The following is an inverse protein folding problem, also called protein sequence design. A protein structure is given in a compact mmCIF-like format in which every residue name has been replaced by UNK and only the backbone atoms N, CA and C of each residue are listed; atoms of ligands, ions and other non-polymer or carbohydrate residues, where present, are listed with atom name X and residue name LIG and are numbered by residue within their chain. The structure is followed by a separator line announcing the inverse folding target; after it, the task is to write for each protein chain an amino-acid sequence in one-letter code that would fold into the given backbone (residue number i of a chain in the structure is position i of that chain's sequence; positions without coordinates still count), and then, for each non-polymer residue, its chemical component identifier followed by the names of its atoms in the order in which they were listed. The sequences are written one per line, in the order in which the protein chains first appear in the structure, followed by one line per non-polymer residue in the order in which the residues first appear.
data_IF_772651674372
#
_entry.id   IF_772651674372
#
_cell.length_a   1.000
_cell.length_b   1.000
_cell.length_c   1.000
_cell.angle_alpha   90.00
_cell.angle_beta   90.00
_cell.angle_gamma   90.00
#
_symmetry.space_group_name_H-M   'P 1'
#
loop_
_entity.id
_entity.type
_entity.pdbx_description
1 polymer ?
#
# COMPACT_ATOMS: atom_id res chain seq x y z
N UNK A 1 -23.78 -20.84 6.90
CA UNK A 1 -24.85 -21.23 5.73
C UNK A 1 -24.18 -22.10 4.69
N UNK A 2 -24.01 -23.63 4.63
CA UNK A 2 -23.06 -24.17 3.40
C UNK A 2 -23.50 -23.69 2.41
N UNK A 3 -24.57 -23.03 1.79
CA UNK A 3 -25.14 -22.81 0.56
C UNK A 3 -24.47 -21.05 0.21
N UNK A 4 -24.87 -20.36 1.71
CA UNK A 4 -24.48 -18.67 1.16
C UNK A 4 -22.66 -18.92 1.19
N UNK A 5 -21.60 -19.96 1.83
CA UNK A 5 -20.36 -19.46 1.25
C UNK A 5 -20.12 -20.61 0.63
N UNK A 6 -20.54 -21.19 -0.69
CA UNK A 6 -20.76 -21.42 -1.79
C UNK A 6 -20.95 -20.84 -2.73
N UNK A 7 -21.98 -19.40 -3.00
CA UNK A 7 -22.47 -18.60 -3.54
C UNK A 7 -21.41 -17.61 -3.30
N UNK A 8 -20.96 -17.38 -2.26
CA UNK A 8 -19.95 -16.41 -1.71
C UNK A 8 -18.22 -16.36 -2.59
N UNK A 9 -18.49 -17.78 -2.24
CA UNK A 9 -16.90 -18.46 -3.59
C UNK A 9 -16.60 -18.46 -5.02
N UNK A 10 -18.54 -18.03 -5.34
CA UNK A 10 -18.91 -18.58 -6.66
C UNK A 10 -18.50 -17.57 -7.73
N UNK A 11 -18.05 -16.33 -7.12
CA UNK A 11 -17.43 -15.24 -7.93
C UNK A 11 -16.54 -14.72 -6.53
N UNK A 12 -15.37 -13.81 -7.53
CA UNK A 12 -14.50 -13.00 -6.79
C UNK A 12 -14.90 -11.50 -6.63
N UNK A 13 -15.28 -11.22 -7.43
CA UNK A 13 -16.29 -9.98 -6.86
C UNK A 13 -17.29 -9.83 -5.87
N UNK A 14 -17.31 -10.94 -5.04
CA UNK A 14 -18.38 -10.85 -3.97
C UNK A 14 -17.58 -10.75 -2.95
N UNK A 15 -16.28 -10.73 -2.90
CA UNK A 15 -15.59 -10.25 -1.86
C UNK A 15 -15.45 -8.74 -1.58
N UNK A 16 -15.91 -7.91 -2.73
CA UNK A 16 -15.62 -6.52 -2.71
C UNK A 16 -17.09 -5.81 -2.21
N UNK A 17 -18.26 -6.64 -1.91
CA UNK A 17 -19.48 -6.35 -1.64
C UNK A 17 -20.69 -6.32 -2.37
N UNK A 18 -20.25 -6.87 -3.33
CA UNK A 18 -21.61 -7.25 -4.89
C UNK A 18 -22.57 -8.03 -3.86
N UNK A 19 -21.62 -9.57 -3.03
CA UNK A 19 -23.08 -10.60 -2.75
C UNK A 19 -23.80 -10.03 -1.77
N UNK A 20 -23.71 -8.50 -0.90
CA UNK A 20 -24.69 -8.75 0.09
C UNK A 20 -25.19 -7.03 -0.01
N UNK A 21 -24.71 -6.39 -1.28
CA UNK A 21 -25.12 -4.88 -1.46
C UNK A 21 -26.65 -4.72 -1.73
N UNK A 22 -27.29 -5.82 -2.45
CA UNK A 22 -29.04 -5.96 -2.95
C UNK A 22 -29.28 -5.94 -1.34
N UNK A 23 -29.20 -6.65 -0.51
CA UNK A 23 -29.88 -6.76 0.70
C UNK A 23 -29.77 -5.90 1.83
N UNK A 24 -28.69 -5.61 1.80
CA UNK A 24 -28.15 -3.84 2.46
C UNK A 24 -28.91 -2.75 1.81
N UNK A 25 -28.92 -2.92 0.36
CA UNK A 25 -30.21 -1.67 0.09
C UNK A 25 -31.99 -1.85 0.23
N UNK A 26 -32.21 -2.82 0.38
CA UNK A 26 -32.83 -3.36 0.79
C UNK A 26 -33.86 -3.05 2.26
N UNK A 27 -32.73 -3.72 3.14
CA UNK A 27 -32.88 -3.82 4.40
C UNK A 27 -32.63 -2.30 5.20
N UNK A 28 -31.41 -1.55 4.79
CA UNK A 28 -31.06 0.14 5.43
C UNK A 28 -31.63 0.87 4.70
N UNK A 29 -31.73 0.68 3.03
CA UNK A 29 -32.09 1.75 2.40
C UNK A 29 -31.40 3.07 2.51
N UNK A 30 -29.93 3.01 2.06
CA UNK A 30 -29.02 4.05 2.22
C UNK A 30 -29.15 4.94 1.53
N UNK A 31 -29.53 6.34 2.30
CA UNK A 31 -30.05 7.66 1.06
C UNK A 31 -28.37 7.93 0.29
N UNK A 32 -27.40 7.43 0.63
CA UNK A 32 -25.85 8.06 -0.21
C UNK A 32 -24.93 6.06 0.38
N UNK A 33 -24.21 6.40 -1.03
CA UNK A 33 -23.84 4.56 -1.34
C UNK A 33 -22.45 5.98 -1.75
N UNK A 34 -21.33 5.33 -0.99
CA UNK A 34 -20.18 5.83 -1.24
C UNK A 34 -18.84 5.06 -1.29
N UNK A 35 -18.13 4.65 -2.41
CA UNK A 35 -16.67 4.24 -2.74
C UNK A 35 -15.91 4.83 -2.88
N UNK A 36 -15.01 4.26 -2.38
CA UNK A 36 -13.11 4.49 -2.76
C UNK A 36 -12.17 3.67 -3.42
N UNK A 37 -12.69 2.91 -3.78
CA UNK A 37 -12.17 1.94 -3.80
C UNK A 37 -11.87 2.04 -5.80
N UNK A 38 -10.82 0.98 -6.32
CA UNK A 38 -10.90 0.62 -8.05
C UNK A 38 -12.16 0.65 -8.45
N UNK A 39 -12.15 0.77 -10.07
CA UNK A 39 -13.61 0.64 -10.49
C UNK A 39 -13.60 -0.63 -10.75
N UNK A 40 -13.09 -1.99 -10.66
CA UNK A 40 -14.04 -3.43 -10.34
C UNK A 40 -14.15 -3.64 -9.20
N UNK A 41 -14.10 -3.18 -8.13
CA UNK A 41 -14.53 -3.19 -6.98
C UNK A 41 -15.83 -2.48 -6.74
N UNK A 42 -16.47 -1.53 -7.31
CA UNK A 42 -17.14 -0.35 -7.17
C UNK A 42 -18.48 -0.68 -8.41
N UNK A 43 -18.24 -0.88 -9.54
CA UNK A 43 -18.89 -0.86 -10.58
C UNK A 43 -20.05 -1.82 -10.52
N UNK A 44 -20.45 -2.50 -9.59
CA UNK A 44 -21.87 -3.63 -8.98
C UNK A 44 -22.53 -2.63 -8.57
N UNK A 45 -22.10 -1.50 -8.11
CA UNK A 45 -22.87 -0.71 -7.58
C UNK A 45 -24.20 0.34 -8.60
N UNK A 46 -23.23 0.50 -10.08
CA UNK A 46 -23.51 1.06 -11.15
C UNK A 46 -24.76 0.22 -11.68
N UNK A 47 -24.92 -1.10 -11.44
CA UNK A 47 -25.70 -2.41 -11.84
C UNK A 47 -26.90 -2.54 -10.90
N UNK A 48 -26.62 -1.57 -10.00
CA UNK A 48 -27.81 -2.02 -8.90
C UNK A 48 -29.72 -2.31 -9.45
N UNK A 49 -30.54 -2.52 -8.99
CA UNK A 49 -31.75 -2.56 -9.68
C UNK A 49 -32.09 -1.25 -8.36
N UNK A 50 -31.30 -1.00 -7.09
CA UNK A 50 -31.59 0.23 -6.25
C UNK A 50 -31.39 1.21 -6.66
N UNK A 51 -30.73 1.53 -7.68
CA UNK A 51 -29.14 2.60 -8.02
C UNK A 51 -30.42 3.80 -8.24
N UNK A 52 -31.72 4.07 -8.30
CA UNK A 52 -32.32 5.45 -8.79
C UNK A 52 -32.78 5.73 -6.97
N UNK A 53 -32.65 5.25 -5.95
CA UNK A 53 -33.01 5.18 -4.49
C UNK A 53 -31.76 5.87 -3.89
N UNK A 54 -31.08 5.93 -4.23
CA UNK A 54 -29.88 6.65 -3.68
C UNK A 54 -28.84 7.12 -4.22
N UNK A 55 -27.73 7.98 -3.67
CA UNK A 55 -26.94 9.55 -4.04
C UNK A 55 -25.86 8.52 -3.87
N UNK A 56 -25.15 8.11 -5.79
CA UNK A 56 -23.39 7.38 -5.26
C UNK A 56 -22.65 8.30 -5.45
N UNK A 57 -21.66 8.31 -4.81
CA UNK A 57 -20.59 9.14 -5.07
C UNK A 57 -19.87 8.12 -4.81
N UNK A 58 -18.36 8.44 -6.10
CA UNK A 58 -17.72 7.65 -5.92
C UNK A 58 -16.07 8.48 -5.91
N UNK A 59 -15.02 7.50 -5.57
CA UNK A 59 -13.55 8.28 -5.79
C UNK A 59 -12.43 7.16 -6.18
N UNK A 60 -12.90 7.03 -7.59
CA UNK A 60 -11.92 5.91 -8.41
C UNK A 60 -10.75 6.34 -8.32
N UNK A 61 -9.76 5.29 -7.85
CA UNK A 61 -8.21 5.25 -8.59
C UNK A 61 -8.00 5.94 -9.79
N UNK A 62 -7.18 6.93 -10.05
CA UNK A 62 -6.95 7.36 -11.71
C UNK A 62 -5.47 7.13 -11.71
N UNK A 63 -4.87 6.40 -12.21
CA UNK A 63 -3.20 5.99 -12.22
C UNK A 63 -2.74 5.90 -13.74
N UNK A 64 -3.10 6.37 -14.92
CA UNK A 64 -3.13 6.21 -15.60
C UNK A 64 -3.70 7.29 -16.77
N UNK A 65 -2.85 7.57 -18.23
CA UNK A 65 -3.92 8.53 -19.09
C UNK A 65 -2.98 7.73 -20.71
N UNK A 66 -4.11 7.45 -21.38
CA UNK A 66 -5.44 7.24 -21.46
C UNK A 66 -6.12 6.22 -20.61
N UNK A 67 -7.41 6.82 -19.81
CA UNK A 67 -8.32 6.13 -19.13
C UNK A 67 -9.38 5.25 -19.92
N UNK A 68 -9.62 4.13 -19.01
CA UNK A 68 -10.73 2.90 -20.06
C UNK A 68 -11.60 3.40 -19.99
N UNK A 69 -12.14 2.97 -21.64
CA UNK A 69 -14.08 3.53 -21.89
C UNK A 69 -15.07 3.28 -20.60
N UNK A 70 -14.50 1.77 -20.43
CA UNK A 70 -15.43 1.42 -19.53
C UNK A 70 -15.62 2.04 -17.98
N UNK A 71 -14.67 2.84 -17.30
CA UNK A 71 -14.31 3.07 -16.15
C UNK A 71 -15.03 5.19 -16.65
N UNK A 72 -14.61 5.16 -17.56
CA UNK A 72 -15.41 6.82 -18.02
C UNK A 72 -16.98 6.62 -18.15
N UNK A 73 -17.59 5.72 -18.40
CA UNK A 73 -18.98 5.21 -18.97
C UNK A 73 -19.74 5.17 -17.38
N UNK A 74 -18.57 4.21 -16.68
CA UNK A 74 -19.28 3.95 -14.56
C UNK A 74 -19.30 5.67 -14.36
N UNK A 75 -18.26 5.93 -14.47
CA UNK A 75 -18.12 7.22 -14.03
C UNK A 75 -18.98 8.30 -14.50
N UNK A 76 -19.73 8.43 -15.61
CA UNK A 76 -20.97 9.32 -15.86
C UNK A 76 -21.99 9.14 -15.34
N UNK A 77 -22.11 8.31 -14.76
CA UNK A 77 -23.44 7.42 -14.06
C UNK A 77 -23.38 7.48 -12.86
N UNK A 78 -22.41 8.23 -12.21
CA UNK A 78 -22.26 8.57 -11.04
C UNK A 78 -22.59 9.86 -10.65
N UNK A 79 -23.30 10.03 -9.85
CA UNK A 79 -24.19 11.08 -9.10
C UNK A 79 -22.84 11.85 -8.79
N UNK A 80 -21.63 12.37 -8.32
CA UNK A 80 -20.46 12.44 -7.73
C UNK A 80 -19.60 11.59 -7.85
N UNK A 81 -18.36 12.51 -8.56
CA UNK A 81 -17.25 11.74 -8.35
C UNK A 81 -16.37 12.45 -7.90
N UNK A 82 -15.59 12.21 -6.90
CA UNK A 82 -13.83 12.52 -6.26
C UNK A 82 -12.94 12.34 -6.84
N UNK A 83 -11.91 12.74 -6.87
CA UNK A 83 -10.50 12.29 -7.19
C UNK A 83 -9.14 12.54 -6.21
N UNK A 84 -7.77 11.86 -6.22
CA UNK A 84 -7.22 11.75 -4.85
C UNK A 84 -6.45 12.77 -5.47
N UNK A 85 -6.37 13.08 -6.22
CA UNK A 85 -4.83 14.30 -7.10
C UNK A 85 -5.51 15.04 -7.74
N UNK A 86 -4.91 16.39 -8.32
CA UNK A 86 -5.17 17.04 -9.82
C UNK A 86 -4.83 16.42 -10.99
N UNK A 87 -3.91 15.89 -11.13
CA UNK A 87 -3.63 14.87 -12.03
C UNK A 87 -5.00 13.82 -12.43
N UNK A 88 -5.45 12.99 -11.66
CA UNK A 88 -6.73 12.44 -11.83
C UNK A 88 -7.77 13.10 -12.04
N UNK A 89 -7.92 14.09 -11.42
CA UNK A 89 -8.89 15.47 -11.87
C UNK A 89 -9.13 15.94 -13.35
N UNK A 90 -7.83 16.21 -13.79
CA UNK A 90 -7.25 17.01 -14.62
C UNK A 90 -7.92 15.45 -16.41
N UNK A 91 -7.37 14.27 -15.47
CA UNK A 91 -7.39 13.18 -16.51
C UNK A 91 -8.86 12.77 -17.03
N UNK A 92 -9.41 12.54 -16.16
CA UNK A 92 -11.16 12.69 -15.85
C UNK A 92 -12.00 13.88 -17.31
N UNK A 93 -11.79 14.89 -16.38
CA UNK A 93 -12.64 15.86 -16.84
C UNK A 93 -12.09 15.92 -18.51
N UNK A 94 -10.46 15.69 -19.20
CA UNK A 94 -10.59 15.57 -20.06
C UNK A 94 -10.79 14.12 -20.89
N UNK A 95 -10.70 13.66 -20.61
CA UNK A 95 -11.23 11.83 -21.23
C UNK A 95 -12.93 12.13 -21.28
N UNK A 96 -13.61 12.44 -20.53
CA UNK A 96 -15.08 12.96 -21.10
C UNK A 96 -15.14 14.22 -21.11
N UNK A 97 -14.37 14.71 -21.50
CA UNK A 97 -14.92 16.37 -22.26
C UNK A 97 -15.85 17.22 -21.60
N UNK A 98 -15.61 17.23 -19.67
CA UNK A 98 -16.07 17.73 -18.50
C UNK A 98 -17.64 17.20 -18.57
N UNK A 99 -17.79 16.10 -18.80
CA UNK A 99 -19.24 15.47 -18.98
C UNK A 99 -19.70 14.82 -17.24
N UNK A 100 -18.76 14.30 -16.99
CA UNK A 100 -18.40 13.90 -15.51
C UNK A 100 -18.65 14.39 -14.23
N UNK A 101 -19.06 14.44 -13.73
CA UNK A 101 -19.91 15.08 -12.29
C UNK A 101 -18.66 15.39 -10.92
N UNK A 102 -17.69 15.73 -11.33
CA UNK A 102 -16.23 16.07 -10.86
C UNK A 102 -16.06 16.91 -10.17
N UNK A 103 -16.40 16.48 -8.40
CA UNK A 103 -16.81 17.89 -7.21
C UNK A 103 -15.20 18.71 -6.99
N UNK A 104 -15.01 17.61 -6.49
CA UNK A 104 -13.38 17.83 -5.72
C UNK A 104 -12.71 16.91 -5.55
N UNK A 105 -11.37 17.35 -5.52
CA UNK A 105 -9.75 17.02 -4.95
C UNK A 105 -10.11 16.55 -3.52
N UNK A 106 -10.37 14.75 -3.25
CA UNK A 106 -10.81 14.54 -1.87
C UNK A 106 -9.42 13.72 -1.60
N UNK A 107 -8.40 14.26 -1.40
CA UNK A 107 -6.56 13.78 -1.06
C UNK A 107 -7.24 13.33 0.47
N UNK A 108 -6.17 11.63 0.26
CA UNK A 108 -6.43 10.74 1.65
C UNK A 108 -5.35 11.82 2.54
N UNK A 109 -6.00 12.01 3.57
CA UNK A 109 -5.24 12.29 5.08
C UNK A 109 -4.02 11.16 5.34
N UNK A 110 -3.52 11.37 6.28
CA UNK A 110 -2.37 11.29 6.99
C UNK A 110 -2.81 11.14 8.34
N UNK A 111 -2.27 10.10 9.05
CA UNK A 111 -2.54 9.94 10.65
C UNK A 111 -1.62 11.17 11.17
N UNK A 112 -1.82 12.19 10.98
CA UNK A 112 -0.68 12.96 11.85
C UNK A 112 -0.61 13.16 13.24
N UNK A 113 -1.56 12.32 13.74
CA UNK A 113 -1.20 12.25 15.32
C UNK A 113 0.24 11.15 15.84
N UNK A 114 -0.64 9.92 14.77
CA UNK A 114 0.71 8.81 15.17
C UNK A 114 1.95 9.06 14.15
N UNK A 115 2.28 9.31 13.12
CA UNK A 115 3.11 9.83 12.10
C UNK A 115 3.55 11.02 12.30
N UNK A 116 4.42 11.41 13.53
CA UNK A 116 5.10 12.68 13.25
C UNK A 116 6.45 12.72 13.85
N UNK A 117 7.11 13.48 13.42
CA UNK A 117 8.43 13.82 13.88
C UNK A 117 9.19 13.21 15.56
N UNK A 118 9.54 12.20 15.42
CA UNK A 118 10.41 12.06 17.27
C UNK A 118 10.94 13.24 17.58
N UNK A 119 10.68 13.48 19.49
CA UNK A 119 11.09 14.60 19.87
C UNK A 119 12.46 14.13 20.09
N UNK A 120 12.60 12.93 20.25
CA UNK A 120 14.15 12.47 20.51
C UNK A 120 14.74 11.50 18.96
N UNK A 121 15.43 12.30 18.31
CA UNK A 121 16.32 11.43 17.71
C UNK A 121 16.93 9.98 17.86
N UNK A 122 18.16 10.91 18.99
CA UNK A 122 19.35 9.59 19.11
C UNK A 122 18.50 8.38 20.06
N UNK A 123 17.44 8.93 20.91
CA UNK A 123 16.96 7.71 21.95
C UNK A 123 15.94 6.74 20.72
N UNK A 124 15.50 7.17 19.62
CA UNK A 124 14.83 6.49 18.97
C UNK A 124 15.43 5.83 18.09
N UNK A 125 16.88 6.12 17.26
CA UNK A 125 17.47 5.22 16.80
C UNK A 125 18.27 4.28 17.58
N UNK A 126 18.46 4.17 19.00
CA UNK A 126 19.01 3.26 19.91
C UNK A 126 18.21 2.22 20.14
N UNK A 127 16.93 2.71 19.95
CA UNK A 127 15.87 1.83 20.43
C UNK A 127 16.10 0.81 19.33
N UNK A 128 15.63 1.32 17.91
CA UNK A 128 16.02 0.67 16.76
C UNK A 128 17.53 -0.47 16.30
N UNK A 129 18.10 0.23 17.58
CA UNK A 129 19.60 -0.54 17.22
C UNK A 129 20.42 -0.21 16.46
N UNK A 130 20.23 1.08 16.18
CA UNK A 130 21.78 2.15 15.31
C UNK A 130 22.57 2.80 15.96
N UNK A 131 23.35 3.10 15.70
CA UNK A 131 24.28 3.69 16.17
C UNK A 131 23.96 5.28 15.67
N UNK A 132 24.78 6.27 16.30
CA UNK A 132 24.16 7.77 15.88
C UNK A 132 25.03 8.46 15.11
N UNK A 133 26.06 7.89 14.26
CA UNK A 133 26.81 8.39 13.43
C UNK A 133 26.54 7.69 12.23
N UNK A 134 25.22 7.43 11.80
CA UNK A 134 24.92 6.24 10.57
C UNK A 134 23.86 7.15 9.96
N UNK A 135 24.00 7.39 8.17
CA UNK A 135 22.73 7.68 7.89
C UNK A 135 21.61 6.62 7.31
N UNK A 136 20.47 6.49 7.79
CA UNK A 136 19.37 5.75 6.95
C UNK A 136 18.58 6.31 5.81
N UNK A 137 18.44 5.59 4.88
CA UNK A 137 17.47 5.73 3.92
C UNK A 137 16.63 5.19 3.48
N UNK A 138 15.27 5.09 4.12
CA UNK A 138 14.10 4.46 4.17
C UNK A 138 12.90 4.24 3.31
N UNK A 139 12.50 3.22 2.52
CA UNK A 139 11.33 2.92 1.68
C UNK A 139 10.47 2.23 2.61
N UNK A 140 9.16 2.65 2.79
CA UNK A 140 7.73 1.76 3.10
C UNK A 140 6.91 1.50 1.49
N UNK A 141 6.63 0.50 1.19
CA UNK A 141 6.00 0.07 0.12
C UNK A 141 5.97 -1.44 0.14
N UNK A 142 4.98 -2.25 -0.42
CA UNK A 142 5.13 -3.04 -0.74
C UNK A 142 6.03 -3.90 -1.90
N UNK A 143 6.08 -4.88 -1.72
CA UNK A 143 6.87 -5.30 -3.08
C UNK A 143 6.09 -5.84 -4.21
N UNK A 144 6.24 -4.92 -5.09
CA UNK A 144 5.15 -4.95 -6.47
C UNK A 144 6.09 -4.55 -7.61
N UNK A 145 5.79 -4.81 -8.57
CA UNK A 145 6.71 -4.76 -9.58
C UNK A 145 6.94 -2.84 -10.29
N UNK A 146 5.49 -2.25 -10.08
CA UNK A 146 5.08 -0.82 -10.09
C UNK A 146 6.40 0.10 -8.87
N UNK A 147 7.29 -0.46 -7.90
CA UNK A 147 7.65 -0.25 -7.16
C UNK A 147 8.87 -0.15 -7.60
N UNK A 148 9.55 -0.75 -8.80
CA UNK A 148 10.68 -0.34 -9.41
C UNK A 148 11.67 -0.11 -8.66
N UNK A 149 11.78 -1.56 -7.21
CA UNK A 149 13.17 -1.82 -6.37
C UNK A 149 14.49 -2.24 -7.33
N UNK A 150 14.65 -2.48 -8.36
CA UNK A 150 15.80 -2.78 -9.18
C UNK A 150 16.28 -1.17 -9.62
N UNK A 151 15.76 -0.19 -9.82
CA UNK A 151 15.92 1.01 -10.04
C UNK A 151 16.55 1.91 -8.54
N UNK A 152 15.89 1.51 -7.69
CA UNK A 152 16.14 2.07 -6.02
C UNK A 152 17.84 1.55 -5.66
N UNK A 153 17.34 0.63 -6.02
CA UNK A 153 19.09 -0.22 -5.29
C UNK A 153 20.02 0.03 -6.68
N UNK A 154 19.96 -0.03 -7.68
CA UNK A 154 20.82 0.79 -8.71
C UNK A 154 21.43 1.84 -8.33
N UNK A 155 20.85 2.75 -7.78
CA UNK A 155 20.49 4.25 -7.69
C UNK A 155 21.42 4.79 -6.27
N UNK A 156 20.63 3.81 -5.07
CA UNK A 156 21.30 3.31 -4.20
C UNK A 156 23.15 3.04 -4.35
N UNK A 157 23.07 1.98 -5.03
CA UNK A 157 24.89 1.83 -5.18
C UNK A 157 25.31 2.52 -6.06
N UNK A 158 25.21 3.37 -6.90
CA UNK A 158 25.55 4.50 -7.59
C UNK A 158 26.25 5.38 -7.02
N UNK A 159 25.31 5.73 -6.12
CA UNK A 159 25.50 7.06 -5.07
C UNK A 159 26.66 6.83 -4.07
N UNK A 160 26.60 5.49 -3.79
CA UNK A 160 27.81 4.84 -2.57
C UNK A 160 28.97 4.93 -3.77
N UNK A 161 29.03 4.16 -5.06
CA UNK A 161 30.05 4.76 -5.98
C UNK A 161 30.59 5.82 -5.79
N UNK A 162 29.97 6.78 -5.94
CA UNK A 162 30.45 8.25 -6.29
C UNK A 162 30.85 9.41 -4.94
N UNK A 163 30.53 8.14 -3.88
CA UNK A 163 30.63 9.03 -2.60
C UNK A 163 31.51 8.09 -1.51
N UNK A 164 32.79 7.55 -1.78
CA UNK A 164 33.32 6.68 -0.80
C UNK A 164 33.20 6.67 0.53
N UNK A 165 33.55 8.33 0.85
CA UNK A 165 33.72 8.28 2.34
C UNK A 165 32.41 8.27 3.46
N UNK A 166 31.09 8.28 2.46
CA UNK A 166 29.73 8.06 3.45
C UNK A 166 29.86 6.38 3.43
N UNK A 167 30.28 5.47 2.45
CA UNK A 167 29.96 4.45 1.97
C UNK A 167 29.39 3.59 3.25
N UNK A 168 30.39 3.42 4.02
CA UNK A 168 30.31 2.35 5.33
C UNK A 168 28.88 2.90 6.94
N UNK A 169 28.83 4.29 6.39
CA UNK A 169 27.65 5.31 7.44
C UNK A 169 26.50 5.26 6.58
N UNK A 170 26.13 4.89 5.10
CA UNK A 170 24.44 5.33 4.79
C UNK A 170 23.93 3.43 4.21
N UNK A 171 22.58 3.34 4.67
CA UNK A 171 22.51 2.27 4.55
C UNK A 171 20.80 2.68 3.87
N UNK A 172 20.39 1.78 3.31
CA UNK A 172 19.24 1.70 2.57
C UNK A 172 18.15 0.81 3.25
N UNK A 173 16.98 1.00 3.68
CA UNK A 173 16.14 0.35 4.68
C UNK A 173 15.21 0.05 3.84
N UNK A 174 14.63 -1.33 3.59
CA UNK A 174 13.42 -1.34 2.89
C UNK A 174 12.28 -2.11 3.79
N UNK A 175 11.20 -1.51 4.08
CA UNK A 175 10.17 -2.00 4.99
C UNK A 175 9.56 -2.19 3.91
N UNK A 176 9.37 -3.87 3.65
CA UNK A 176 9.05 -4.54 2.38
C UNK A 176 8.88 -5.79 2.85
N UNK A 177 7.72 -6.71 1.73
CA UNK A 177 7.67 -7.83 1.53
C UNK A 177 8.82 -8.57 0.88
N UNK A 178 8.70 -9.95 1.63
CA UNK A 178 9.68 -10.93 0.64
C UNK A 178 9.38 -12.34 1.00
N UNK A 179 8.71 -13.39 0.05
CA UNK A 179 8.48 -13.14 -1.40
C UNK A 179 6.91 -12.34 -1.18
N UNK A 180 7.34 -11.77 -2.79
CA UNK A 180 5.45 -11.39 -3.16
C UNK A 180 5.66 -11.49 -4.39
N UNK A 181 4.25 -10.64 -4.86
CA UNK A 181 3.75 -10.72 -6.16
C UNK A 181 5.28 -10.08 -7.12
N UNK A 182 6.05 -9.15 -6.72
CA UNK A 182 7.02 -8.26 -7.18
C UNK A 182 8.18 -8.92 -7.91
N UNK A 183 9.38 -8.27 -6.92
CA UNK A 183 10.79 -8.58 -7.94
C UNK A 183 11.22 -9.17 -6.73
N UNK A 184 12.42 -10.38 -7.16
CA UNK A 184 13.55 -10.80 -6.54
C UNK A 184 14.55 -9.81 -5.91
N UNK A 185 14.06 -9.51 -4.23
CA UNK A 185 14.57 -8.55 -3.89
C UNK A 185 16.66 -9.57 -3.60
N UNK A 186 16.69 -10.58 -3.02
CA UNK A 186 17.38 -11.02 -2.60
C UNK A 186 18.39 -10.81 -3.85
N UNK A 187 17.87 -11.86 -5.27
CA UNK A 187 18.72 -11.51 -6.34
C UNK A 187 19.58 -9.77 -6.95
N UNK A 188 18.28 -8.92 -6.41
CA UNK A 188 18.87 -7.60 -6.58
C UNK A 188 20.05 -7.36 -5.79
N UNK A 189 19.44 -7.45 -4.28
CA UNK A 189 20.75 -6.98 -3.29
C UNK A 189 21.83 -8.13 -3.61
N UNK A 190 22.44 -9.24 -4.70
CA UNK A 190 22.87 -9.90 -4.54
C UNK A 190 23.27 -9.19 -6.29
N UNK A 191 23.18 -8.72 -7.04
CA UNK A 191 23.10 -8.02 -8.17
C UNK A 191 24.00 -7.15 -7.98
N UNK A 192 23.75 -6.23 -7.30
CA UNK A 192 24.01 -4.87 -7.10
C UNK A 192 25.06 -4.27 -5.98
N UNK A 193 25.71 -5.56 -5.30
CA UNK A 193 26.70 -6.00 -4.42
C UNK A 193 25.91 -4.89 -2.95
N UNK A 194 24.99 -5.12 -2.39
CA UNK A 194 24.03 -4.23 -1.32
C UNK A 194 24.16 -4.90 -0.16
N UNK A 195 24.23 -6.14 -0.14
CA UNK A 195 24.36 -7.06 0.73
C UNK A 195 24.31 -6.38 2.15
N UNK A 196 25.39 -5.75 2.50
CA UNK A 196 26.06 -5.13 3.50
C UNK A 196 25.46 -3.65 3.80
N UNK A 197 24.83 -3.11 2.92
CA UNK A 197 24.14 -1.85 3.31
C UNK A 197 22.69 -1.78 2.85
N UNK A 198 22.17 -2.58 3.15
CA UNK A 198 20.44 -3.71 2.94
C UNK A 198 19.61 -3.79 3.65
N UNK A 199 19.05 -2.95 4.67
CA UNK A 199 18.36 -3.13 6.17
C UNK A 199 17.05 -3.73 5.44
N UNK A 200 16.31 -4.99 5.95
CA UNK A 200 14.88 -5.18 5.97
C UNK A 200 13.99 -5.04 7.07
N UNK A 201 12.82 -4.85 7.53
CA UNK A 201 11.74 -4.96 8.28
C UNK A 201 11.64 -6.31 8.68
N UNK A 202 12.25 -6.83 9.75
CA UNK A 202 11.71 -8.72 10.00
C UNK A 202 10.20 -8.30 11.49
N UNK A 203 9.59 -9.33 11.24
CA UNK A 203 8.32 -9.28 12.16
C UNK A 203 7.99 -10.51 12.36
N UNK A 204 8.53 -11.30 13.42
CA UNK A 204 8.12 -12.41 14.27
C UNK A 204 6.63 -12.82 14.48
N UNK A 205 6.13 -13.53 13.68
CA UNK A 205 4.94 -14.20 14.19
C UNK A 205 4.57 -15.06 15.14
N UNK A 206 5.50 -15.32 16.15
CA UNK A 206 5.15 -15.80 17.46
C UNK A 206 5.35 -14.82 18.67
N UNK A 207 5.87 -13.63 18.84
CA UNK A 207 6.05 -12.54 19.77
C UNK A 207 5.65 -11.42 19.21
N UNK A 208 5.16 -10.79 17.81
CA UNK A 208 5.09 -9.80 17.36
C UNK A 208 6.22 -8.64 17.20
N UNK A 209 7.34 -9.09 17.83
CA UNK A 209 8.68 -8.05 17.59
C UNK A 209 9.01 -7.87 16.11
N UNK A 210 9.41 -7.05 16.24
CA UNK A 210 9.72 -6.01 14.80
C UNK A 210 11.37 -5.81 15.08
N UNK A 211 11.72 -5.50 14.05
CA UNK A 211 13.19 -5.42 14.22
C UNK A 211 14.30 -5.50 12.63
N UNK A 212 14.85 -4.10 12.57
CA UNK A 212 15.90 -3.80 11.19
C UNK A 212 16.39 -5.16 10.86
N UNK A 213 17.05 -6.09 10.21
CA UNK A 213 18.14 -6.55 10.01
C UNK A 213 18.64 -6.52 8.42
N UNK A 214 19.86 -6.88 8.28
CA UNK A 214 19.91 -7.18 6.79
C UNK A 214 19.14 -8.61 6.37
N UNK A 215 18.96 -8.89 4.74
CA UNK A 215 18.48 -9.59 4.03
C UNK A 215 19.16 -10.95 4.55
N UNK A 216 18.45 -12.12 5.77
CA UNK A 216 19.04 -13.18 5.92
C UNK A 216 18.08 -14.21 5.27
N UNK A 217 16.87 -13.95 5.23
CA UNK A 217 16.13 -15.08 4.38
C UNK A 217 15.07 -14.95 4.24
N UNK A 218 13.80 -15.42 3.23
CA UNK A 218 12.66 -14.90 3.71
C UNK A 218 12.11 -15.67 5.27
N UNK A 219 13.19 -16.13 6.17
CA UNK A 219 12.68 -16.50 7.26
C UNK A 219 13.65 -16.55 7.69
N UNK A 220 13.78 -16.39 8.77
CA UNK A 220 14.89 -15.95 10.30
C UNK A 220 14.71 -16.09 11.62
N UNK A 221 15.27 -16.91 12.29
CA UNK A 221 15.21 -16.52 13.80
C UNK A 221 14.74 -15.27 14.54
N UNK A 222 14.26 -15.44 15.54
CA UNK A 222 13.70 -14.19 16.40
C UNK A 222 14.79 -13.76 17.26
N UNK A 223 15.47 -12.12 17.34
CA UNK A 223 16.37 -12.45 18.50
C UNK A 223 15.98 -12.36 19.80
N UNK A 224 14.21 -11.87 19.92
CA UNK A 224 13.87 -11.76 21.22
C UNK A 224 13.39 -13.44 21.61
N UNK A 225 12.59 -13.99 20.98
CA UNK A 225 12.47 -15.58 21.42
C UNK A 225 13.10 -16.54 21.06
N UNK A 226 13.96 -16.29 19.89
CA UNK A 226 14.87 -17.61 19.28
C UNK A 226 14.00 -18.16 18.24
N UNK A 227 12.55 -18.30 17.94
CA UNK A 227 12.29 -19.17 17.42
C UNK A 227 12.16 -18.24 15.73
N UNK A 228 12.25 -19.29 14.77
CA UNK A 228 12.71 -19.47 13.16
C UNK A 228 10.82 -19.27 12.65
N UNK A 229 10.79 -17.78 13.17
CA UNK A 229 9.27 -16.95 13.22
C UNK A 229 9.47 -15.68 12.37
N UNK A 230 10.65 -15.31 12.33
CA UNK A 230 10.64 -13.92 11.52
C UNK A 230 10.99 -13.90 10.20
N UNK A 231 9.60 -13.05 10.25
CA UNK A 231 9.52 -12.66 8.13
C UNK A 231 9.99 -11.16 8.09
N UNK A 232 10.09 -10.63 6.65
CA UNK A 232 9.55 -9.66 5.99
C UNK A 232 8.39 -8.98 6.42
N UNK A 233 8.14 -7.61 6.55
CA UNK A 233 6.95 -7.56 6.99
C UNK A 233 5.66 -7.58 5.74
N UNK A 234 4.70 -7.87 6.05
CA UNK A 234 3.85 -8.08 4.97
C UNK A 234 2.36 -7.83 5.63
N UNK A 235 1.41 -8.12 4.22
CA UNK A 235 -0.35 -7.99 4.70
C UNK A 235 -0.46 -8.75 5.56
N UNK A 236 -0.02 -9.82 5.86
CA UNK A 236 -0.35 -10.80 7.13
C UNK A 236 0.17 -10.58 8.40
N UNK A 237 1.48 -10.60 8.18
CA UNK A 237 1.94 -10.16 9.23
C UNK A 237 3.19 -9.26 9.39
N UNK A 238 2.23 -8.12 9.49
CA UNK A 238 3.09 -6.65 9.29
C UNK A 238 3.18 -5.83 11.25
N UNK A 239 3.49 -4.89 10.96
CA UNK A 239 3.39 -4.03 12.19
C UNK A 239 2.16 -2.68 12.17
N UNK A 240 1.87 -2.06 13.46
CA UNK A 240 0.96 -1.11 13.54
C UNK A 240 1.07 0.27 13.37
N UNK A 241 0.61 0.84 12.84
CA UNK A 241 0.89 2.60 12.52
C UNK A 241 1.45 3.28 13.65
N UNK A 242 1.32 2.74 14.84
CA UNK A 242 2.08 3.12 16.15
C UNK A 242 3.36 2.77 15.97
N UNK A 243 3.71 1.18 15.74
CA UNK A 243 4.82 0.68 15.69
C UNK A 243 5.66 0.96 14.25
N UNK A 244 4.92 1.43 13.30
CA UNK A 244 6.02 1.85 11.80
C UNK A 244 6.19 3.32 12.10
N UNK A 245 5.43 4.55 13.06
CA UNK A 245 5.85 5.19 13.65
C UNK A 245 7.28 5.29 14.76
N UNK A 246 7.78 4.11 14.93
CA UNK A 246 8.93 3.68 15.60
C UNK A 246 10.05 3.03 15.29
N UNK A 247 9.79 2.76 13.39
CA UNK A 247 11.33 2.36 13.07
C UNK A 247 11.46 3.83 11.88
#
# INVERSE_FOLDING_TARGET
NQQEAQTYSSNALHQFGEWRFEDVCLDFRPDVVIDIRDWWMLEFAERSPYRPYYHWAIMPTVDSDPQQEQFISTYLNADSVFTYSEYGKNTIEKASHGHINVLDIASPGADCETLRPVSDKSQHRQQAGFLDDITIIGTVMRNQRRKLYPNLLASFRKMLDNNKEIQDKVFLYLHTSYPDIGWDIPSLIRQYDMGNHTLLTYVCGGCSHFFPSFFQDAKMACPRCGQPKAVPSNTQTGVTTKQLASI
#
